data_IF_609902414818
#
_entry.id   IF_609902414818
#
_cell.length_a   1.000
_cell.length_b   1.000
_cell.length_c   1.000
_cell.angle_alpha   90.00
_cell.angle_beta   90.00
_cell.angle_gamma   90.00
#
_symmetry.space_group_name_H-M   'P 1'
#
loop_
_entity.id
_entity.type
_entity.pdbx_description
1 polymer ?
#
# COMPACT_ATOMS: atom_id res chain seq x y z
N UNK A 1 18.68 61.17 18.14
CA UNK A 1 19.16 59.91 19.36
C UNK A 1 19.23 59.09 18.93
N UNK A 2 20.50 57.94 18.71
CA UNK A 2 19.72 56.30 18.13
C UNK A 2 20.70 55.57 19.60
N UNK A 3 19.53 54.88 20.49
CA UNK A 3 20.11 54.04 21.35
C UNK A 3 18.92 53.09 21.26
N UNK A 4 18.77 51.82 21.17
CA UNK A 4 19.99 50.48 21.06
C UNK A 4 19.28 49.53 21.35
N UNK A 5 18.89 48.74 20.37
CA UNK A 5 18.95 47.23 20.46
C UNK A 5 18.29 46.42 21.32
N UNK A 6 17.54 45.78 21.93
CA UNK A 6 16.87 44.33 22.73
C UNK A 6 18.69 43.78 22.75
N UNK A 7 18.95 43.55 23.86
CA UNK A 7 19.32 42.84 24.94
C UNK A 7 18.78 41.82 25.77
N UNK A 8 18.58 40.38 25.58
CA UNK A 8 18.25 39.39 26.30
C UNK A 8 17.83 38.51 26.11
N UNK A 9 17.57 38.12 25.59
CA UNK A 9 16.87 36.81 25.19
C UNK A 9 18.12 34.92 24.95
N UNK A 10 18.96 35.87 25.15
CA UNK A 10 20.06 34.78 25.08
C UNK A 10 20.65 33.64 25.83
N UNK A 11 19.77 33.47 26.62
CA UNK A 11 20.05 32.15 27.59
C UNK A 11 18.46 31.25 27.38
N UNK A 12 17.45 32.37 27.78
CA UNK A 12 16.33 31.55 27.93
C UNK A 12 15.71 30.85 26.23
N UNK A 13 16.30 31.62 25.20
CA UNK A 13 15.91 31.22 23.60
C UNK A 13 16.46 29.68 23.54
N UNK A 14 17.23 29.60 24.40
CA UNK A 14 18.07 28.59 24.21
C UNK A 14 17.57 26.96 24.33
N UNK A 15 17.25 26.97 26.07
CA UNK A 15 16.41 26.18 26.16
C UNK A 15 14.71 26.15 25.75
N UNK A 16 13.90 27.41 25.13
CA UNK A 16 12.90 27.27 24.34
C UNK A 16 13.18 26.23 23.02
N UNK A 17 14.57 26.73 22.06
CA UNK A 17 14.94 26.18 21.28
C UNK A 17 15.34 24.45 21.78
N UNK A 18 16.00 24.27 22.35
CA UNK A 18 16.36 22.53 23.13
C UNK A 18 14.49 22.04 23.06
N UNK A 19 14.03 22.35 23.55
CA UNK A 19 12.27 21.75 24.13
C UNK A 19 11.92 21.47 22.94
N UNK A 20 11.88 22.82 21.81
CA UNK A 20 11.55 22.50 20.63
C UNK A 20 12.17 21.51 19.52
N UNK A 21 13.44 21.08 19.49
CA UNK A 21 14.05 20.29 19.08
C UNK A 21 13.56 18.90 19.75
N UNK A 22 13.12 18.69 21.02
CA UNK A 22 13.14 17.45 21.35
C UNK A 22 11.66 17.00 20.88
N UNK A 23 10.74 18.02 20.94
CA UNK A 23 9.15 18.18 20.22
C UNK A 23 9.22 17.64 19.56
N UNK A 24 10.16 18.03 18.49
CA UNK A 24 10.08 17.59 17.13
C UNK A 24 10.74 16.45 17.11
N UNK A 25 11.90 16.10 18.00
CA UNK A 25 12.27 14.13 17.95
C UNK A 25 11.52 13.90 18.11
N UNK A 26 10.48 13.85 19.16
CA UNK A 26 9.52 12.83 20.08
C UNK A 26 8.39 13.15 18.72
N UNK A 27 7.93 13.81 17.67
CA UNK A 27 7.08 14.07 16.68
C UNK A 27 7.23 12.90 15.82
N UNK A 28 8.63 12.81 15.39
CA UNK A 28 9.50 12.20 13.73
C UNK A 28 9.41 10.96 14.74
N UNK A 29 9.46 10.55 15.79
CA UNK A 29 9.34 8.83 16.25
C UNK A 29 8.50 8.29 16.32
N UNK A 30 7.44 9.15 16.40
CA UNK A 30 5.70 9.11 16.37
C UNK A 30 5.82 8.29 15.48
N UNK A 31 6.20 9.35 14.25
CA UNK A 31 5.35 9.34 13.15
C UNK A 31 6.45 8.00 12.02
N UNK A 32 7.68 7.73 12.51
CA UNK A 32 8.27 6.92 11.61
C UNK A 32 7.77 5.30 12.26
N UNK A 33 7.45 5.42 13.39
CA UNK A 33 6.91 4.15 14.21
C UNK A 33 5.53 3.62 13.96
N UNK A 34 4.94 4.51 13.09
CA UNK A 34 3.70 4.28 12.42
C UNK A 34 3.26 3.25 11.37
N UNK A 35 4.86 3.12 10.71
CA UNK A 35 4.63 1.97 9.63
C UNK A 35 3.78 0.55 10.11
N UNK A 36 3.18 0.32 9.69
CA UNK A 36 2.47 -1.30 10.37
C UNK A 36 3.07 -2.32 9.62
N UNK A 37 3.12 -2.90 10.53
CA UNK A 37 4.49 -4.50 10.06
C UNK A 37 3.55 -4.80 8.84
N UNK A 38 4.35 -4.95 8.22
CA UNK A 38 3.71 -6.02 6.91
C UNK A 38 3.71 -6.97 6.84
N UNK A 39 2.26 -7.48 6.70
CA UNK A 39 1.55 -8.64 6.81
C UNK A 39 2.47 -9.76 6.26
N UNK A 40 2.82 -10.94 6.33
CA UNK A 40 3.91 -12.27 5.84
C UNK A 40 3.18 -12.44 4.50
N UNK A 41 1.71 -12.29 4.37
CA UNK A 41 1.05 -12.56 3.02
C UNK A 41 1.39 -11.29 2.39
N UNK A 42 1.71 -10.41 2.39
CA UNK A 42 2.17 -8.92 1.55
C UNK A 42 3.94 -8.99 1.17
N UNK A 43 4.49 -9.77 2.08
CA UNK A 43 5.52 -9.81 2.24
C UNK A 43 5.70 -11.25 0.91
N UNK A 44 5.21 -11.78 1.40
CA UNK A 44 5.16 -12.68 0.17
C UNK A 44 4.78 -12.51 -1.25
N UNK A 45 3.74 -11.85 -1.36
CA UNK A 45 3.70 -11.11 -2.24
C UNK A 45 4.56 -10.24 -3.51
N UNK A 46 5.06 -9.60 -2.65
CA UNK A 46 6.67 -8.79 -2.91
C UNK A 46 7.71 -9.26 -3.52
N UNK A 47 7.75 -10.73 -2.91
CA UNK A 47 9.25 -11.34 -3.17
C UNK A 47 8.57 -12.18 -4.52
N UNK A 48 7.51 -12.55 -4.85
CA UNK A 48 7.18 -12.84 -6.14
C UNK A 48 6.82 -11.78 -7.09
N UNK A 49 6.74 -10.42 -6.71
CA UNK A 49 6.81 -9.60 -7.63
C UNK A 49 8.43 -9.29 -8.12
N UNK A 50 9.13 -9.19 -7.19
CA UNK A 50 11.15 -9.17 -7.36
C UNK A 50 11.27 -9.87 -8.20
N UNK A 51 10.92 -11.47 -7.80
CA UNK A 51 11.07 -12.24 -8.76
C UNK A 51 11.54 -12.27 -10.73
N UNK A 52 9.78 -11.55 -10.61
CA UNK A 52 8.97 -11.19 -11.97
C UNK A 52 10.09 -10.00 -12.24
N UNK A 53 10.28 -8.95 -11.53
CA UNK A 53 11.09 -8.26 -11.72
C UNK A 53 12.88 -8.52 -12.34
N UNK A 54 12.88 -9.13 -11.49
CA UNK A 54 14.01 -9.44 -11.39
C UNK A 54 14.60 -10.47 -13.34
N UNK A 55 13.35 -11.14 -13.40
CA UNK A 55 13.24 -11.77 -14.67
C UNK A 55 13.42 -10.67 -15.68
N UNK A 56 13.33 -9.40 -15.42
CA UNK A 56 12.84 -8.90 -16.80
C UNK A 56 11.43 -8.75 -17.69
N UNK A 57 10.40 -9.60 -16.61
CA UNK A 57 8.80 -9.56 -17.20
C UNK A 57 8.14 -8.78 -16.83
N UNK A 58 8.39 -7.62 -16.01
CA UNK A 58 7.59 -6.64 -16.03
C UNK A 58 9.01 -5.49 -15.57
N UNK A 59 8.28 -4.20 -16.25
CA UNK A 59 9.15 -3.25 -16.14
C UNK A 59 8.97 -2.67 -14.77
N UNK A 60 10.07 -1.63 -13.81
CA UNK A 60 10.38 -1.05 -13.32
C UNK A 60 8.94 0.10 -12.86
N UNK A 61 8.19 0.81 -13.87
CA UNK A 61 7.10 1.27 -13.57
C UNK A 61 6.18 0.45 -13.29
N UNK A 62 5.72 -0.64 -13.77
CA UNK A 62 5.08 -2.08 -13.27
C UNK A 62 4.93 -2.25 -12.16
N UNK A 63 6.31 -2.44 -11.82
CA UNK A 63 6.81 -3.13 -10.40
C UNK A 63 6.54 -2.27 -9.40
N UNK A 64 6.54 -0.84 -9.55
CA UNK A 64 6.15 -0.32 -8.55
C UNK A 64 4.63 0.18 -8.45
N UNK A 65 4.02 0.32 -9.37
CA UNK A 65 2.35 0.19 -9.30
C UNK A 65 1.93 -0.81 -8.73
N UNK A 66 2.34 -2.29 -9.28
CA UNK A 66 2.04 -3.89 -8.82
C UNK A 66 1.90 -3.20 -7.38
N UNK A 67 3.55 -2.96 -6.45
CA UNK A 67 3.78 -3.27 -5.30
C UNK A 67 2.99 -2.34 -4.24
N UNK A 68 2.51 -1.08 -4.93
CA UNK A 68 1.38 -0.02 -4.44
C UNK A 68 0.08 -0.84 -3.74
N UNK A 69 -0.43 -1.30 -5.16
CA UNK A 69 -1.90 -1.57 -4.83
C UNK A 69 -1.53 -2.96 -3.87
N UNK A 70 -0.78 -3.88 -4.19
CA UNK A 70 -0.52 -5.04 -3.17
C UNK A 70 -0.47 -4.74 -1.26
N UNK A 71 0.21 -3.38 -0.97
CA UNK A 71 0.42 -2.96 0.49
C UNK A 71 -0.60 -1.81 0.39
N UNK A 72 -1.36 -1.57 -0.31
CA UNK A 72 -2.45 -0.64 0.15
C UNK A 72 -3.81 -1.69 0.06
N UNK A 73 -3.83 -2.87 -0.55
CA UNK A 73 -5.33 -3.34 -0.32
C UNK A 73 -5.55 -3.87 0.81
N UNK A 74 -6.84 -3.77 1.22
CA UNK A 74 -7.61 -4.37 2.27
C UNK A 74 -7.77 -5.71 1.87
N UNK A 75 -8.42 -6.48 2.52
CA UNK A 75 -8.90 -7.93 2.80
C UNK A 75 -10.34 -7.90 2.71
N UNK A 76 -11.17 -7.22 1.71
CA UNK A 76 -12.36 -7.03 2.28
C UNK A 76 -13.23 -8.65 1.71
N UNK A 77 -12.69 -8.98 0.84
CA UNK A 77 -13.48 -10.67 0.71
C UNK A 77 -12.41 -11.59 0.63
N UNK A 78 -13.16 -13.07 1.55
CA UNK A 78 -11.77 -13.94 1.50
C UNK A 78 -10.89 -14.59 0.70
N UNK A 79 -11.88 -14.14 -0.81
CA UNK A 79 -10.93 -14.21 -2.40
C UNK A 79 -10.18 -13.21 -2.81
N UNK A 80 -9.72 -12.06 -2.38
CA UNK A 80 -8.95 -11.29 -2.44
C UNK A 80 -7.67 -11.49 -2.76
N UNK A 81 -7.16 -12.31 -1.54
CA UNK A 81 -5.44 -13.29 -1.37
C UNK A 81 -5.49 -14.06 -2.64
N UNK A 82 -6.42 -14.41 -2.85
CA UNK A 82 -6.24 -15.43 -4.32
C UNK A 82 -6.18 -14.52 -5.78
N UNK A 83 -6.79 -13.45 -5.06
CA UNK A 83 -6.63 -12.76 -6.54
C UNK A 83 -5.34 -12.28 -6.60
N UNK A 84 -5.05 -11.30 -5.44
CA UNK A 84 -3.88 -10.76 -5.57
C UNK A 84 -2.43 -11.70 -6.16
N UNK A 85 -2.99 -13.26 -5.44
CA UNK A 85 -1.91 -14.11 -6.27
C UNK A 85 -1.43 -14.13 -7.42
N UNK A 86 -2.67 -14.21 -8.18
CA UNK A 86 -2.66 -14.35 -9.36
C UNK A 86 -2.10 -12.74 -10.33
N UNK A 87 -2.68 -11.81 -9.97
CA UNK A 87 -1.99 -10.60 -9.66
C UNK A 87 -0.30 -10.33 -9.76
N UNK A 88 -0.20 -10.63 -8.28
CA UNK A 88 1.70 -10.62 -7.81
C UNK A 88 1.99 -11.71 -9.35
N UNK A 89 1.82 -12.84 -9.59
CA UNK A 89 2.31 -13.84 -10.61
C UNK A 89 2.49 -13.46 -12.01
N UNK A 90 1.85 -12.00 -12.28
CA UNK A 90 1.83 -11.16 -13.54
C UNK A 90 0.23 -12.19 -14.77
N UNK A 91 -0.26 -12.57 -13.91
CA UNK A 91 -1.44 -13.37 -14.84
C UNK A 91 -2.35 -12.65 -15.50
N UNK A 92 -3.03 -11.63 -14.62
CA UNK A 92 -3.55 -11.04 -14.90
C UNK A 92 -3.28 -9.12 -15.15
N UNK A 93 -3.66 -8.32 -15.43
CA UNK A 93 -3.69 -6.56 -15.36
C UNK A 93 -3.84 -6.29 -14.62
N UNK A 94 -3.62 -5.01 -14.47
CA UNK A 94 -4.23 -3.90 -13.39
C UNK A 94 -5.63 -3.68 -13.66
N UNK A 95 -6.39 -3.37 -14.70
CA UNK A 95 -7.37 -3.61 -15.59
C UNK A 95 -8.57 -4.74 -14.97
N UNK A 96 -8.01 -5.57 -15.52
CA UNK A 96 -8.89 -6.93 -15.09
C UNK A 96 -8.54 -7.06 -13.46
N UNK A 97 -7.82 -6.79 -13.00
CA UNK A 97 -7.99 -7.34 -11.44
C UNK A 97 -8.45 -6.40 -10.72
N UNK A 98 -8.62 -5.44 -11.16
CA UNK A 98 -9.69 -3.99 -10.56
C UNK A 98 -11.14 -4.31 -10.78
N UNK A 99 -11.40 -5.05 -12.24
CA UNK A 99 -13.03 -5.29 -12.60
C UNK A 99 -13.36 -6.78 -12.24
N UNK A 100 -12.49 -7.30 -11.73
CA UNK A 100 -12.38 -8.71 -11.21
C UNK A 100 -13.12 -8.40 -9.61
N UNK A 101 -12.17 -7.55 -8.95
CA UNK A 101 -12.09 -7.04 -7.26
C UNK A 101 -13.50 -6.43 -7.11
N UNK A 102 -13.67 -5.42 -7.94
CA UNK A 102 -14.84 -4.50 -7.76
C UNK A 102 -16.63 -5.72 -7.77
N UNK A 103 -16.35 -6.66 -8.83
CA UNK A 103 -17.34 -7.72 -9.04
C UNK A 103 -17.50 -8.30 -7.71
N UNK A 104 -15.99 -8.97 -6.91
CA UNK A 104 -16.13 -9.87 -5.69
C UNK A 104 -16.89 -8.64 -4.64
N UNK A 105 -16.62 -7.43 -4.21
CA UNK A 105 -16.75 -6.21 -3.37
C UNK A 105 -18.09 -6.18 -3.50
N UNK A 106 -18.63 -6.04 -4.56
CA UNK A 106 -19.72 -4.97 -5.09
C UNK A 106 -20.98 -6.03 -5.04
N UNK A 107 -20.91 -7.78 -5.44
CA UNK A 107 -22.15 -8.33 -5.84
C UNK A 107 -21.79 -9.85 -4.56
N UNK A 108 -22.99 -9.98 -4.10
CA UNK A 108 -23.18 -10.95 -2.60
C UNK A 108 -23.08 -11.92 -3.62
N UNK A 109 -22.36 -12.69 -4.48
CA UNK A 109 -21.66 -13.36 -5.74
C UNK A 109 -21.58 -14.97 -4.57
N UNK A 110 -22.71 -16.20 -5.17
CA UNK A 110 -22.64 -17.07 -4.61
C UNK A 110 -20.64 -17.35 -3.94
N UNK A 111 -20.44 -18.53 -3.26
CA UNK A 111 -19.01 -18.36 -2.53
C UNK A 111 -18.51 -19.22 -3.51
N UNK A 112 -19.46 -20.17 -4.23
CA UNK A 112 -18.42 -20.97 -5.61
C UNK A 112 -17.95 -19.89 -6.92
N UNK A 113 -18.68 -19.39 -6.88
CA UNK A 113 -18.56 -18.36 -8.37
C UNK A 113 -17.53 -17.46 -8.02
N UNK A 114 -17.50 -16.84 -7.09
CA UNK A 114 -16.49 -15.95 -6.03
C UNK A 114 -14.75 -16.37 -6.28
N UNK A 115 -15.30 -17.86 -5.59
CA UNK A 115 -13.86 -18.81 -5.87
C UNK A 115 -13.12 -19.11 -6.96
N UNK A 116 -14.15 -19.09 -7.99
CA UNK A 116 -14.20 -19.58 -9.63
C UNK A 116 -13.47 -18.40 -10.31
N UNK A 117 -14.04 -17.21 -10.31
CA UNK A 117 -13.21 -15.91 -10.62
C UNK A 117 -12.00 -15.80 -10.23
N UNK A 118 -12.08 -15.79 -8.75
CA UNK A 118 -10.82 -15.18 -8.33
C UNK A 118 -9.57 -15.97 -8.51
N UNK A 119 -9.52 -17.86 -8.75
CA UNK A 119 -8.53 -18.57 -9.23
C UNK A 119 -8.63 -18.15 -11.01
N UNK A 120 -9.48 -18.10 -11.67
CA UNK A 120 -9.46 -17.64 -13.34
C UNK A 120 -9.90 -18.57 -14.14
N UNK A 121 -10.66 -19.67 -13.07
CA UNK A 121 -11.59 -20.94 -13.72
C UNK A 121 -12.84 -20.67 -14.39
N UNK A 122 -13.15 -19.04 -14.13
CA UNK A 122 -14.53 -18.61 -14.78
C UNK A 122 -14.08 -17.36 -15.49
N UNK A 123 -14.26 -16.70 -16.67
CA UNK A 123 -14.11 -15.50 -17.19
C UNK A 123 -15.18 -14.29 -16.57
N UNK A 124 -14.31 -13.22 -16.05
CA UNK A 124 -14.94 -12.31 -15.41
C UNK A 124 -16.69 -11.62 -16.54
N UNK A 125 -16.05 -11.54 -18.06
CA UNK A 125 -16.76 -10.90 -18.77
C UNK A 125 -18.01 -11.30 -18.92
N UNK A 126 -18.44 -12.55 -18.40
CA UNK A 126 -19.73 -13.19 -17.80
C UNK A 126 -20.05 -12.22 -17.10
N UNK A 127 -19.71 -11.44 -15.86
CA UNK A 127 -20.31 -11.18 -14.95
C UNK A 127 -20.07 -9.28 -15.08
N UNK A 128 -19.67 -9.11 -16.12
CA UNK A 128 -19.62 -7.37 -16.56
C UNK A 128 -21.29 -6.57 -16.50
N UNK A 129 -22.05 -7.39 -16.83
CA UNK A 129 -23.62 -6.42 -17.81
C UNK A 129 -24.56 -7.15 -16.67
N UNK A 130 -24.05 -8.07 -15.19
CA UNK A 130 -25.04 -8.14 -14.21
C UNK A 130 -25.05 -7.18 -13.23
#
# INVERSE_FOLDING_TARGET
MRHGYHMGFGLYGSYILIFLLIAFSVLAVLFFKSKPVANPFTIKLIDILKEKYAAGIITADEYIERKMIIEELKFVNPYTPVLLERYAQCLIDTKDFLIIRNILESKNLDSSISEGLAKGLLPYEDFKDI
#
